data_IF_567610426885
#
_entry.id   IF_567610426885
#
_cell.length_a   1.000
_cell.length_b   1.000
_cell.length_c   1.000
_cell.angle_alpha   90.00
_cell.angle_beta   90.00
_cell.angle_gamma   90.00
#
_symmetry.space_group_name_H-M   'P 1'
#
loop_
_entity.id
_entity.type
_entity.pdbx_description
1 polymer ?
#
# COMPACT_ATOMS: atom_id res chain seq x y z
N UNK A 1 -30.46 13.15 -17.54
CA UNK A 1 -30.68 13.94 -15.71
C UNK A 1 -29.82 15.52 -16.25
N UNK A 2 -29.83 16.49 -16.29
CA UNK A 2 -28.84 18.13 -16.53
C UNK A 2 -28.70 18.44 -15.04
N UNK A 3 -27.80 17.60 -13.90
CA UNK A 3 -27.70 18.27 -13.10
C UNK A 3 -26.87 19.63 -13.50
N UNK A 4 -27.56 21.20 -13.28
CA UNK A 4 -27.18 22.00 -12.96
C UNK A 4 -26.47 22.59 -11.72
N UNK A 5 -25.08 22.45 -11.60
CA UNK A 5 -24.46 22.81 -10.42
C UNK A 5 -24.47 23.83 -10.69
N UNK A 6 -24.89 25.12 -9.89
CA UNK A 6 -25.48 26.55 -9.88
C UNK A 6 -24.07 27.08 -8.49
N UNK A 7 -22.72 27.29 -9.55
CA UNK A 7 -22.15 27.90 -8.80
C UNK A 7 -21.87 29.05 -8.77
N UNK A 8 -22.21 29.96 -7.45
CA UNK A 8 -21.91 31.30 -7.27
C UNK A 8 -20.57 32.10 -7.65
N UNK A 9 -20.92 32.63 -8.53
CA UNK A 9 -19.80 33.53 -9.40
C UNK A 9 -19.16 34.56 -8.17
N UNK A 10 -18.66 34.54 -8.05
CA UNK A 10 -18.07 36.09 -6.92
C UNK A 10 -17.95 36.94 -7.46
N UNK A 11 -18.74 38.07 -7.19
CA UNK A 11 -18.70 39.36 -8.41
C UNK A 11 -17.64 40.23 -7.21
N UNK A 12 -16.84 40.99 -8.11
CA UNK A 12 -15.77 41.62 -6.99
C UNK A 12 -16.94 42.95 -7.13
N UNK A 13 -18.03 43.14 -6.11
CA UNK A 13 -18.39 44.16 -5.57
C UNK A 13 -16.71 45.53 -5.21
N UNK A 14 -17.03 46.06 -6.24
CA UNK A 14 -16.44 47.38 -5.72
C UNK A 14 -17.43 48.42 -5.26
N UNK A 15 -17.45 48.36 -3.71
CA UNK A 15 -18.17 49.68 -3.05
C UNK A 15 -18.80 49.07 -1.45
N UNK A 16 -17.72 48.22 -0.36
CA UNK A 16 -18.08 48.42 0.55
C UNK A 16 -16.68 49.05 1.21
N UNK A 17 -16.74 49.69 1.91
CA UNK A 17 -15.30 50.46 3.11
C UNK A 17 -15.03 49.31 4.21
N UNK A 18 -14.39 48.63 3.61
CA UNK A 18 -14.40 47.27 4.63
C UNK A 18 -12.90 47.50 6.00
N UNK A 19 -13.48 47.62 7.08
CA UNK A 19 -12.25 47.93 8.07
C UNK A 19 -11.58 46.71 8.61
N UNK A 20 -11.70 45.87 7.69
CA UNK A 20 -10.62 44.61 8.00
C UNK A 20 -10.01 44.16 7.20
N UNK A 21 -8.45 43.81 8.00
CA UNK A 21 -7.59 43.68 6.88
C UNK A 21 -7.68 42.67 5.96
N UNK A 22 -7.85 42.43 4.98
CA UNK A 22 -8.01 41.27 3.93
C UNK A 22 -6.31 40.66 3.85
N UNK A 23 -6.13 39.58 4.34
CA UNK A 23 -5.08 38.82 3.36
C UNK A 23 -5.26 37.97 2.20
N UNK A 24 -3.98 38.69 1.17
CA UNK A 24 -4.35 37.86 -0.66
C UNK A 24 -4.02 36.25 -0.25
N UNK A 25 -4.76 35.57 -0.01
CA UNK A 25 -4.73 34.49 -0.68
C UNK A 25 -3.94 34.08 -1.94
N UNK A 26 -3.27 32.93 -2.06
CA UNK A 26 -2.74 32.60 -3.24
C UNK A 26 -4.19 31.85 -3.94
N UNK A 27 -4.75 32.24 -5.41
CA UNK A 27 -5.49 31.32 -6.08
C UNK A 27 -5.69 29.87 -5.54
N UNK A 28 -6.36 29.27 -6.08
CA UNK A 28 -6.49 28.02 -6.18
C UNK A 28 -5.86 27.37 -7.41
N UNK A 29 -4.86 26.18 -7.22
CA UNK A 29 -4.19 26.25 -8.74
C UNK A 29 -5.28 25.62 -9.73
N UNK A 30 -6.32 24.63 -8.93
CA UNK A 30 -7.53 24.05 -9.59
C UNK A 30 -8.53 25.06 -10.52
N UNK A 31 -8.82 26.18 -9.59
CA UNK A 31 -9.55 27.08 -10.22
C UNK A 31 -11.21 25.87 -10.40
N UNK A 32 -11.66 26.31 -11.60
CA UNK A 32 -13.16 25.84 -11.72
C UNK A 32 -12.98 24.34 -12.73
N UNK A 33 -11.64 24.33 -12.64
CA UNK A 33 -11.16 22.79 -13.83
C UNK A 33 -11.77 21.76 -13.81
N UNK A 34 -12.14 21.35 -12.04
CA UNK A 34 -13.35 20.16 -12.18
C UNK A 34 -15.10 20.42 -12.06
N UNK A 35 -14.98 21.93 -12.17
CA UNK A 35 -16.68 22.01 -12.48
C UNK A 35 -17.41 21.45 -13.71
N UNK A 36 -16.68 21.33 -14.81
CA UNK A 36 -17.13 20.09 -15.96
C UNK A 36 -16.04 19.31 -16.15
N UNK A 37 -16.51 18.08 -16.82
CA UNK A 37 -15.56 16.97 -16.73
C UNK A 37 -16.36 16.16 -18.01
N UNK A 38 -15.82 16.82 -19.17
CA UNK A 38 -15.99 16.12 -20.35
C UNK A 38 -16.48 14.22 -20.69
N UNK A 39 -17.33 14.00 -20.45
CA UNK A 39 -18.07 12.29 -20.18
C UNK A 39 -17.09 11.40 -21.82
N UNK A 40 -16.39 11.15 -21.62
CA UNK A 40 -16.00 10.25 -22.96
C UNK A 40 -16.67 8.87 -23.00
N UNK A 41 -17.94 8.88 -23.24
CA UNK A 41 -18.73 7.17 -22.89
C UNK A 41 -18.11 6.00 -23.30
N UNK A 42 -17.86 6.21 -24.65
CA UNK A 42 -17.26 5.25 -25.17
C UNK A 42 -15.75 4.90 -24.87
N UNK A 43 -15.25 5.49 -24.18
CA UNK A 43 -13.88 5.04 -23.60
C UNK A 43 -14.08 4.29 -21.82
N UNK A 44 -15.10 4.80 -21.58
CA UNK A 44 -15.28 3.98 -20.41
C UNK A 44 -16.13 2.58 -20.52
N UNK A 45 -16.95 2.77 -21.69
CA UNK A 45 -17.75 1.35 -21.85
C UNK A 45 -16.77 0.27 -22.69
N UNK A 46 -15.88 0.41 -22.73
CA UNK A 46 -14.58 -0.41 -23.38
C UNK A 46 -13.79 -0.89 -22.06
N UNK A 47 -13.64 -0.02 -20.59
CA UNK A 47 -13.03 0.05 -19.84
C UNK A 47 -13.68 -0.96 -19.08
N UNK A 48 -15.00 -0.45 -18.67
CA UNK A 48 -15.96 -1.64 -18.10
C UNK A 48 -16.11 -3.10 -18.79
N UNK A 49 -16.04 -2.82 -20.00
CA UNK A 49 -15.73 -4.42 -20.20
C UNK A 49 -14.44 -4.89 -20.09
N UNK A 50 -13.38 -4.49 -19.75
CA UNK A 50 -11.95 -5.16 -19.58
C UNK A 50 -11.92 -5.36 -18.36
N UNK A 51 -12.75 -4.81 -17.60
CA UNK A 51 -13.01 -4.63 -15.94
C UNK A 51 -13.80 -6.01 -15.77
N UNK A 52 -15.02 -5.94 -16.34
CA UNK A 52 -15.59 -7.23 -16.36
C UNK A 52 -15.05 -8.67 -16.81
N UNK A 53 -14.23 -8.30 -17.98
CA UNK A 53 -13.59 -9.66 -18.25
C UNK A 53 -12.08 -10.19 -17.09
N UNK A 54 -11.36 -8.90 -16.61
CA UNK A 54 -10.19 -9.23 -16.33
C UNK A 54 -10.92 -10.14 -13.87
N UNK A 55 -11.60 -9.38 -13.95
CA UNK A 55 -12.08 -9.20 -12.57
C UNK A 55 -12.39 -10.95 -12.12
N UNK A 56 -13.01 -11.65 -12.82
CA UNK A 56 -13.30 -13.27 -12.42
C UNK A 56 -11.18 -13.93 -12.83
N UNK A 57 -10.67 -13.23 -13.60
CA UNK A 57 -9.01 -13.76 -14.22
C UNK A 57 -8.47 -13.86 -12.57
N UNK A 58 -8.61 -12.74 -11.89
CA UNK A 58 -7.97 -12.16 -10.48
C UNK A 58 -8.80 -13.10 -9.26
N UNK A 59 -10.07 -13.04 -9.50
CA UNK A 59 -10.88 -14.15 -8.87
C UNK A 59 -10.38 -15.51 -8.47
N UNK A 60 -9.71 -16.06 -10.13
CA UNK A 60 -9.57 -17.42 -9.82
C UNK A 60 -8.01 -17.44 -9.70
N UNK A 61 -7.18 -16.66 -9.85
CA UNK A 61 -5.58 -16.60 -9.17
C UNK A 61 -5.68 -16.37 -7.80
N UNK A 62 -6.51 -15.82 -7.00
CA UNK A 62 -6.85 -15.70 -5.49
C UNK A 62 -7.27 -17.13 -4.97
N UNK A 63 -8.33 -17.62 -5.77
CA UNK A 63 -9.00 -19.05 -5.39
C UNK A 63 -8.05 -20.35 -5.69
N UNK A 64 -7.33 -20.19 -6.79
CA UNK A 64 -6.48 -21.38 -7.28
C UNK A 64 -4.89 -20.95 -7.40
N UNK A 65 -4.45 -20.33 -6.61
CA UNK A 65 -2.89 -19.48 -6.80
C UNK A 65 -1.95 -20.86 -7.30
N UNK A 66 -2.29 -21.91 -6.37
CA UNK A 66 -1.14 -23.29 -6.84
C UNK A 66 -1.01 -23.78 -7.90
N UNK A 67 -2.24 -23.38 -8.76
CA UNK A 67 -2.06 -23.43 -10.60
C UNK A 67 -1.42 -22.42 -11.21
N UNK A 68 -1.03 -21.48 -10.77
CA UNK A 68 -0.42 -20.32 -11.44
C UNK A 68 0.93 -20.20 -11.21
N UNK A 69 1.22 -20.63 -9.62
CA UNK A 69 2.54 -20.41 -9.26
C UNK A 69 3.27 -21.61 -8.64
N UNK A 70 4.60 -21.65 -9.07
CA UNK A 70 4.90 -23.01 -8.98
C UNK A 70 5.43 -23.37 -8.23
N UNK A 71 5.32 -23.23 -6.89
CA UNK A 71 5.82 -23.44 -5.38
C UNK A 71 4.40 -24.26 -4.42
N UNK A 72 5.20 -24.97 -3.32
CA UNK A 72 4.66 -25.80 -2.73
C UNK A 72 3.86 -24.81 -1.47
N UNK A 73 3.59 -23.92 -1.35
CA UNK A 73 2.73 -22.87 -0.12
C UNK A 73 2.24 -22.06 -1.05
N UNK A 74 0.70 -22.39 -0.74
CA UNK A 74 -0.51 -22.16 -2.28
C UNK A 74 -0.70 -20.35 -1.05
N UNK A 75 -0.63 -20.33 -0.07
CA UNK A 75 -0.83 -19.63 1.11
C UNK A 75 -0.20 -18.39 1.50
N UNK A 76 1.33 -18.38 1.14
CA UNK A 76 2.04 -17.37 1.15
C UNK A 76 1.71 -16.48 0.04
N UNK A 77 1.78 -17.09 -0.81
CA UNK A 77 1.40 -16.44 -2.69
C UNK A 77 0.21 -15.70 -2.76
N UNK A 78 -0.46 -16.01 -1.78
CA UNK A 78 -2.24 -15.20 -1.60
C UNK A 78 -1.89 -14.54 -1.04
N UNK A 79 -1.53 -14.60 0.26
CA UNK A 79 -1.10 -13.30 1.11
C UNK A 79 -0.52 -11.98 0.25
N UNK A 80 0.61 -12.22 -0.30
CA UNK A 80 1.35 -11.47 -1.58
C UNK A 80 0.33 -10.72 -2.59
N UNK A 81 -0.66 -11.48 -2.99
CA UNK A 81 -1.23 -11.38 -4.23
C UNK A 81 -2.11 -10.12 -3.53
N UNK A 82 -2.56 -10.65 -2.05
CA UNK A 82 -3.70 -9.60 -1.27
C UNK A 82 -3.10 -8.04 -1.78
N UNK A 83 -1.94 -8.30 -0.69
CA UNK A 83 -1.01 -7.14 -1.19
C UNK A 83 -0.75 -6.48 -2.16
N UNK A 84 -0.52 -6.96 -3.61
CA UNK A 84 -0.63 -6.53 -4.68
C UNK A 84 -2.28 -5.87 -5.07
N UNK A 85 -3.09 -6.30 -4.43
CA UNK A 85 -4.37 -5.73 -4.60
C UNK A 85 -4.61 -4.77 -4.20
N UNK A 86 -4.01 -4.75 -2.90
CA UNK A 86 -4.10 -3.51 -1.99
C UNK A 86 -3.88 -2.35 -2.36
N UNK A 87 -2.54 -2.38 -2.92
CA UNK A 87 -1.41 -1.62 -3.37
C UNK A 87 -1.65 -0.83 -4.74
N UNK A 88 -2.41 -1.55 -5.49
CA UNK A 88 -3.37 -1.37 -6.73
C UNK A 88 -4.87 -0.09 -6.38
N UNK A 89 -5.14 -0.63 -5.32
CA UNK A 89 -6.37 0.22 -4.28
C UNK A 89 -7.83 -0.19 -5.10
N UNK A 90 -7.89 -1.82 -5.48
CA UNK A 90 -8.49 -2.84 -5.97
C UNK A 90 -8.96 -4.11 -5.22
N UNK A 91 -8.60 -4.00 -4.35
CA UNK A 91 -8.82 -5.08 -3.26
C UNK A 91 -10.22 -5.20 -2.57
N UNK A 92 -11.09 -4.07 -3.03
CA UNK A 92 -12.50 -3.75 -2.56
C UNK A 92 -13.68 -4.02 -3.57
N UNK A 93 -13.00 -4.86 -4.42
CA UNK A 93 -13.63 -5.84 -5.50
C UNK A 93 -13.61 -7.24 -5.20
N UNK A 94 -13.00 -7.72 -3.76
CA UNK A 94 -12.38 -9.13 -3.82
C UNK A 94 -12.80 -9.70 -2.34
N UNK A 95 -13.64 -8.18 -1.34
CA UNK A 95 -13.02 -8.64 -0.05
C UNK A 95 -13.96 -9.85 0.92
N UNK A 96 -14.47 -10.24 0.02
CA UNK A 96 -15.15 -11.79 0.72
C UNK A 96 -13.79 -12.67 0.31
N UNK A 97 -13.62 -12.73 -0.94
CA UNK A 97 -12.54 -14.07 -1.54
C UNK A 97 -11.00 -14.13 0.00
N UNK A 98 -10.78 -12.58 -0.30
CA UNK A 98 -9.76 -12.27 0.75
C UNK A 98 -10.03 -12.28 2.18
N UNK A 99 -11.37 -12.01 2.61
CA UNK A 99 -11.73 -12.33 4.07
C UNK A 99 -11.34 -13.67 4.54
N UNK A 100 -12.17 -14.85 3.72
CA UNK A 100 -11.98 -16.10 3.40
C UNK A 100 -10.32 -16.61 3.28
N UNK A 101 -9.60 -16.14 2.67
CA UNK A 101 -8.55 -16.61 2.64
C UNK A 101 -7.48 -16.27 4.09
N UNK A 102 -7.69 -15.01 4.10
CA UNK A 102 -6.89 -14.48 5.93
C UNK A 102 -7.86 -15.64 6.67
N UNK A 103 -9.18 -15.84 6.69
CA UNK A 103 -9.71 -16.68 7.70
C UNK A 103 -9.30 -18.21 7.86
N UNK A 104 -8.70 -19.08 6.68
CA UNK A 104 -8.07 -20.17 6.37
C UNK A 104 -6.79 -19.80 6.88
N UNK A 105 -6.21 -18.81 6.13
CA UNK A 105 -4.45 -18.94 6.51
C UNK A 105 -4.17 -19.17 8.02
N UNK A 106 -4.58 -17.90 8.61
CA UNK A 106 -4.59 -17.70 10.33
C UNK A 106 -3.83 -18.89 11.01
N UNK A 107 -5.05 -19.64 11.24
CA UNK A 107 -4.91 -20.99 12.00
C UNK A 107 -3.56 -21.97 11.63
N UNK A 108 -2.96 -21.56 10.72
CA UNK A 108 -2.07 -22.39 10.21
C UNK A 108 -0.64 -21.16 9.98
N UNK A 109 -0.63 -20.20 10.27
CA UNK A 109 0.07 -19.31 10.12
C UNK A 109 1.68 -19.12 10.91
N UNK A 110 2.00 -20.21 12.12
CA UNK A 110 3.46 -20.21 12.00
C UNK A 110 3.63 -21.61 10.95
N UNK A 111 3.42 -22.48 10.38
CA UNK A 111 3.54 -23.20 9.17
C UNK A 111 3.71 -22.46 8.14
N UNK A 112 2.77 -21.35 7.84
CA UNK A 112 3.42 -20.22 6.44
C UNK A 112 4.31 -19.56 6.85
N UNK A 113 4.74 -19.10 7.89
CA UNK A 113 5.92 -18.43 8.22
C UNK A 113 7.21 -19.65 8.09
N UNK A 114 6.82 -20.82 8.96
CA UNK A 114 8.33 -21.65 9.06
C UNK A 114 8.89 -22.11 7.90
N UNK A 115 9.99 -21.75 8.11
CA UNK A 115 10.74 -21.77 6.63
C UNK A 115 10.97 -21.35 5.31
N UNK A 116 10.24 -19.59 5.80
CA UNK A 116 10.03 -18.58 5.13
C UNK A 116 11.56 -17.66 5.90
N UNK A 117 12.53 -17.70 5.08
CA UNK A 117 13.73 -16.63 4.98
C UNK A 117 13.97 -15.26 4.27
N UNK A 118 12.37 -14.84 3.53
CA UNK A 118 12.27 -13.85 2.92
C UNK A 118 11.77 -12.44 3.92
N UNK A 119 11.97 -12.14 4.18
CA UNK A 119 11.87 -10.46 5.11
C UNK A 119 10.68 -9.91 4.83
N UNK A 120 10.92 -9.51 3.37
CA UNK A 120 9.89 -8.93 2.49
C UNK A 120 8.24 -9.88 2.83
N UNK A 121 8.77 -10.98 2.33
CA UNK A 121 7.56 -11.82 2.72
C UNK A 121 7.03 -11.93 3.80
N UNK A 122 7.50 -11.78 5.08
CA UNK A 122 6.89 -12.08 6.39
C UNK A 122 6.57 -10.95 6.75
N UNK A 123 7.47 -9.75 6.17
CA UNK A 123 6.50 -8.67 6.83
C UNK A 123 5.15 -8.19 6.02
N UNK A 124 4.74 -8.83 4.49
CA UNK A 124 3.78 -8.42 4.01
C UNK A 124 2.82 -9.46 4.76
N UNK A 125 3.23 -10.28 5.26
CA UNK A 125 2.27 -11.81 5.71
C UNK A 125 1.99 -10.98 7.30
N UNK A 126 2.97 -10.45 7.92
CA UNK A 126 2.45 -9.69 8.84
C UNK A 126 1.11 -8.29 8.76
N UNK A 127 1.83 -7.82 8.02
CA UNK A 127 1.08 -6.21 7.21
C UNK A 127 -0.24 -6.89 7.43
N UNK A 128 -0.43 -7.59 6.01
CA UNK A 128 -2.10 -7.66 5.77
C UNK A 128 -2.81 -8.56 6.97
N UNK A 129 -2.27 -9.77 7.32
CA UNK A 129 -3.06 -10.13 9.09
C UNK A 129 -3.40 -9.10 10.08
N UNK A 130 -2.28 -8.37 10.45
CA UNK A 130 -3.07 -6.85 10.74
C UNK A 130 -4.05 -5.92 10.50
N UNK A 131 -3.83 -5.62 9.14
CA UNK A 131 -5.00 -4.74 8.25
C UNK A 131 -6.08 -5.37 8.43
N UNK A 132 -6.27 -6.73 8.32
CA UNK A 132 -7.91 -7.21 8.67
C UNK A 132 -7.93 -7.44 9.87
N UNK A 133 -7.23 -7.02 10.63
CA UNK A 133 -7.83 -7.57 12.33
C UNK A 133 -7.52 -8.73 13.00
N UNK A 134 -6.42 -9.57 12.53
CA UNK A 134 -6.07 -10.48 13.15
C UNK A 134 -4.85 -10.26 14.17
N UNK A 135 -4.99 -10.80 15.42
CA UNK A 135 -3.55 -10.74 16.13
C UNK A 135 -2.95 -11.11 16.10
N UNK A 136 -1.71 -10.92 15.39
CA UNK A 136 -0.12 -11.07 15.48
C UNK A 136 0.54 -10.91 16.29
N UNK A 137 1.75 -11.63 17.33
CA UNK A 137 2.80 -11.46 18.02
C UNK A 137 3.30 -10.40 17.00
N UNK A 138 4.29 -9.27 17.62
CA UNK A 138 5.28 -8.18 17.67
C UNK A 138 6.31 -9.19 17.73
N UNK A 139 6.79 -10.26 18.60
CA UNK A 139 7.95 -10.96 18.58
C UNK A 139 8.22 -11.40 16.92
N UNK A 140 7.34 -11.95 16.02
CA UNK A 140 8.08 -12.31 14.76
C UNK A 140 9.09 -11.05 13.88
N UNK A 141 8.17 -9.90 14.33
CA UNK A 141 8.76 -8.49 13.75
C UNK A 141 10.51 -8.06 14.84
N UNK A 142 10.27 -8.64 16.34
CA UNK A 142 11.45 -8.56 17.12
C UNK A 142 12.53 -9.47 16.39
N UNK A 143 12.17 -10.64 15.79
CA UNK A 143 13.47 -11.92 15.45
C UNK A 143 14.10 -11.23 13.81
N UNK A 144 12.87 -10.37 13.50
CA UNK A 144 13.60 -9.51 12.00
C UNK A 144 14.31 -8.21 12.57
N UNK A 145 14.11 -7.47 13.46
CA UNK A 145 14.93 -6.58 13.95
C UNK A 145 16.10 -6.89 14.69
N UNK A 146 16.02 -8.03 15.62
CA UNK A 146 17.36 -8.73 15.84
C UNK A 146 18.17 -9.47 14.52
N UNK A 147 17.64 -9.69 14.00
CA UNK A 147 18.52 -10.01 11.94
C UNK A 147 19.21 -8.79 11.48
N UNK A 148 18.21 -8.06 11.53
CA UNK A 148 18.56 -6.34 10.68
C UNK A 148 19.39 -5.71 11.34
N UNK A 149 19.94 -5.83 13.00
CA UNK A 149 20.77 -5.46 13.83
C UNK A 149 21.67 -6.21 13.44
N UNK A 150 22.19 -7.64 13.46
CA UNK A 150 23.11 -7.95 13.55
C UNK A 150 23.82 -7.98 12.46
N UNK A 151 22.92 -7.95 11.41
CA UNK A 151 23.61 -7.69 9.83
C UNK A 151 24.56 -6.57 9.62
N UNK A 152 23.71 -5.19 10.39
CA UNK A 152 23.96 -4.36 10.21
C UNK A 152 25.09 -3.93 10.79
N UNK A 153 25.19 -4.55 12.47
CA UNK A 153 26.42 -4.70 13.44
C UNK A 153 27.98 -5.21 12.63
N UNK A 154 27.62 -6.04 11.77
CA UNK A 154 28.65 -6.65 10.65
C UNK A 154 29.49 -5.69 9.56
N UNK A 155 28.48 -4.72 9.57
CA UNK A 155 28.66 -3.86 8.31
C UNK A 155 29.83 -3.11 9.20
N UNK A 156 29.50 -2.58 10.38
CA UNK A 156 29.80 -1.40 11.35
C UNK A 156 31.19 -1.85 11.76
N UNK A 157 31.91 -3.15 11.90
CA UNK A 157 33.07 -3.87 12.10
C UNK A 157 34.37 -3.19 11.31
N UNK A 158 35.06 -2.86 12.08
CA UNK A 158 36.06 -2.00 11.43
C UNK A 158 37.02 -2.66 10.28
N UNK A 159 36.86 -3.72 10.22
CA UNK A 159 37.41 -4.39 9.21
C UNK A 159 36.88 -4.16 7.45
N UNK A 160 35.68 -3.79 7.42
CA UNK A 160 34.79 -3.72 6.66
C UNK A 160 34.63 -2.38 7.07
N UNK A 161 34.71 -1.31 7.51
CA UNK A 161 34.30 0.14 7.48
C UNK A 161 35.78 1.09 6.86
N UNK A 162 36.85 0.34 6.59
CA UNK A 162 37.36 1.17 5.59
C UNK A 162 37.07 1.01 3.57
N UNK A 163 36.66 -0.61 3.61
CA UNK A 163 35.84 -0.75 2.25
C UNK A 163 34.62 0.27 2.08
N UNK A 164 34.08 0.32 2.89
CA UNK A 164 32.73 1.45 3.01
C UNK A 164 32.91 2.65 2.87
N UNK A 165 32.03 3.83 1.71
CA UNK A 165 31.75 4.91 1.88
C UNK A 165 31.59 5.28 3.26
N UNK A 166 32.43 6.73 3.32
CA UNK A 166 31.90 7.43 5.04
C UNK A 166 30.62 7.96 5.14
N UNK A 167 29.45 7.98 3.92
CA UNK A 167 28.04 8.32 3.78
C UNK A 167 27.51 7.58 4.23
N UNK A 168 27.83 5.98 3.60
CA UNK A 168 27.25 4.90 4.03
C UNK A 168 27.13 4.52 5.66
N UNK A 169 28.47 4.67 6.00
CA UNK A 169 29.02 4.40 7.46
C UNK A 169 27.75 5.06 8.28
N UNK A 170 27.65 6.39 8.01
CA UNK A 170 26.73 7.43 8.70
C UNK A 170 25.31 6.53 8.83
N UNK A 171 24.84 6.21 7.86
CA UNK A 171 23.27 5.59 7.58
C UNK A 171 23.68 4.75 8.16
N UNK A 172 24.28 3.89 8.27
CA UNK A 172 24.19 2.29 9.01
C UNK A 172 23.90 2.80 10.79
N UNK A 173 25.19 3.80 10.94
CA UNK A 173 24.98 3.89 11.90
C UNK A 173 23.92 4.72 12.65
N UNK A 174 23.18 4.90 11.74
CA UNK A 174 21.90 6.02 12.35
C UNK A 174 20.53 5.20 12.60
N UNK A 175 21.14 4.10 11.68
CA UNK A 175 19.70 3.02 11.57
C UNK A 175 20.02 2.73 13.06
N UNK A 176 21.09 1.61 13.22
CA UNK A 176 21.33 0.98 14.07
C UNK A 176 20.92 2.15 15.86
N UNK A 177 21.37 3.16 15.46
CA UNK A 177 20.62 4.38 16.86
C UNK A 177 19.62 3.81 16.95
N UNK A 178 18.04 3.68 16.15
CA UNK A 178 17.17 3.74 15.77
C UNK A 178 16.66 2.27 16.18
N UNK A 179 16.96 1.53 16.09
CA UNK A 179 16.79 0.34 16.61
C UNK A 179 17.54 -0.52 18.15
N UNK A 180 17.59 0.46 18.84
CA UNK A 180 17.80 0.79 20.25
C UNK A 180 16.41 1.19 21.03
#
# INVERSE_FOLDING_TARGET
>A
MTHHLFCAKATTSADLKNSRPLKPFSPSVWGDHFLSVPLIGDEFDELEKGIKFMKPLVRDMLIHAHVFMSSHSSDKERICLIQLLISLGISYHFGKEIEEIINLSFPKLDDIIAGEDDLETISIIFEVFRLYGHNMSSDIMDEALSFTRNHLESLDDHNASSAISPHLFMHIQNALDTLT
#
